data_IF_185717818646
#
_entry.id   IF_185717818646
#
_cell.length_a   1.000
_cell.length_b   1.000
_cell.length_c   1.000
_cell.angle_alpha   90.00
_cell.angle_beta   90.00
_cell.angle_gamma   90.00
#
_symmetry.space_group_name_H-M   'P 1'
#
loop_
_entity.id
_entity.type
_entity.pdbx_description
1 polymer ?
#
# COMPACT_ATOMS: atom_id res chain seq x y z
N UNK A 1 -6.70 30.80 1.90
CA UNK A 1 -6.20 29.53 1.34
C UNK A 1 -4.35 29.72 1.96
N UNK A 2 -4.16 28.48 2.58
CA UNK A 2 -3.02 28.76 3.34
C UNK A 2 -1.69 28.08 2.11
N UNK A 3 -0.02 28.10 2.65
CA UNK A 3 0.52 27.57 0.96
C UNK A 3 0.05 25.78 1.04
N UNK A 4 -0.25 24.92 2.19
CA UNK A 4 -0.78 23.68 2.33
C UNK A 4 -1.73 23.68 1.45
N UNK A 5 -2.99 24.26 1.39
CA UNK A 5 -4.46 24.02 0.72
C UNK A 5 -3.65 24.29 -0.55
N UNK A 6 -3.10 25.29 -1.16
CA UNK A 6 -2.58 25.30 -2.57
C UNK A 6 -1.80 24.20 -2.67
N UNK A 7 -0.72 24.20 -2.48
CA UNK A 7 0.13 22.50 -2.73
C UNK A 7 -1.29 21.66 -2.83
N UNK A 8 -1.84 21.07 -1.99
CA UNK A 8 -2.65 19.56 -2.53
C UNK A 8 -3.44 20.17 -3.51
N UNK A 9 -4.30 21.36 -3.57
CA UNK A 9 -5.24 21.83 -4.45
C UNK A 9 -4.60 21.38 -6.32
N UNK A 10 -3.40 21.82 -6.33
CA UNK A 10 -2.35 21.70 -7.37
C UNK A 10 -2.10 19.71 -7.33
N UNK A 11 -1.44 19.44 -6.33
CA UNK A 11 -1.41 18.05 -6.64
C UNK A 11 -2.93 17.14 -7.30
N UNK A 12 -3.71 17.73 -6.75
CA UNK A 12 -4.65 17.35 -7.41
C UNK A 12 -5.20 17.35 -8.75
N UNK A 13 -4.82 18.80 -9.48
CA UNK A 13 -4.86 19.17 -10.42
C UNK A 13 -3.77 18.26 -11.11
N UNK A 14 -2.91 18.51 -10.88
CA UNK A 14 -1.52 17.24 -11.60
C UNK A 14 -1.73 16.34 -12.01
N UNK A 15 -2.35 14.98 -10.76
CA UNK A 15 -2.84 13.72 -11.15
C UNK A 15 -3.53 13.50 -11.68
N UNK A 16 -4.78 14.48 -11.79
CA UNK A 16 -6.28 14.51 -12.67
C UNK A 16 -7.05 13.97 -11.77
N UNK A 17 -6.82 13.99 -10.60
CA UNK A 17 -8.18 13.47 -9.10
C UNK A 17 -8.76 14.98 -9.26
N UNK A 18 -8.61 15.98 -9.61
CA UNK A 18 -9.50 17.00 -8.95
C UNK A 18 -10.84 17.10 -9.70
N UNK A 19 -11.67 17.30 -8.70
CA UNK A 19 -13.26 17.25 -8.83
C UNK A 19 -13.53 18.71 -10.70
N UNK A 20 -14.25 17.74 -11.68
CA UNK A 20 -14.04 18.06 -12.90
C UNK A 20 -14.69 19.75 -12.97
N UNK A 21 -15.61 20.02 -12.34
CA UNK A 21 -16.54 21.47 -12.29
C UNK A 21 -14.98 22.36 -11.79
N UNK A 22 -13.91 22.32 -10.57
CA UNK A 22 -13.10 23.19 -10.35
C UNK A 22 -12.05 22.99 -10.97
N UNK A 23 -11.43 21.87 -12.19
CA UNK A 23 -10.32 21.77 -13.26
C UNK A 23 -10.93 22.62 -13.84
N UNK A 24 -12.12 22.66 -14.35
CA UNK A 24 -12.20 23.61 -15.48
C UNK A 24 -12.59 25.03 -15.02
N UNK A 25 -12.78 25.46 -14.14
CA UNK A 25 -12.76 26.59 -13.66
C UNK A 25 -10.97 27.22 -13.04
N UNK A 26 -10.68 26.44 -12.99
CA UNK A 26 -8.71 26.81 -12.35
C UNK A 26 -8.19 26.44 -14.06
N UNK A 27 -8.86 25.99 -14.95
CA UNK A 27 -8.48 25.92 -16.85
C UNK A 27 -8.80 27.32 -17.26
N UNK A 28 -9.32 27.75 -16.90
CA UNK A 28 -10.06 29.14 -17.42
C UNK A 28 -9.28 30.31 -16.55
N UNK A 29 -8.92 30.04 -15.12
CA UNK A 29 -7.98 30.96 -14.52
C UNK A 29 -6.90 30.96 -15.23
N UNK A 30 -6.20 29.88 -15.40
CA UNK A 30 -4.85 29.64 -15.99
C UNK A 30 -4.79 30.22 -17.60
N UNK A 31 -5.78 30.35 -18.37
CA UNK A 31 -6.29 30.77 -19.79
C UNK A 31 -5.68 32.19 -19.73
N UNK A 32 -6.93 33.07 -18.32
CA UNK A 32 -6.67 34.39 -18.56
C UNK A 32 -5.39 35.26 -17.66
N UNK A 33 -4.72 34.43 -16.81
CA UNK A 33 -3.47 34.35 -16.18
C UNK A 33 -2.53 34.56 -16.19
N UNK A 34 -1.53 34.71 -17.29
CA UNK A 34 -0.37 34.44 -17.18
C UNK A 34 0.54 34.19 -16.01
N UNK A 35 0.70 35.06 -15.00
CA UNK A 35 1.17 34.64 -13.87
C UNK A 35 0.97 33.47 -13.38
N UNK A 36 -0.12 33.08 -13.11
CA UNK A 36 -0.62 31.67 -12.47
C UNK A 36 -0.03 30.45 -13.25
N UNK A 37 -0.33 31.04 -14.73
CA UNK A 37 0.12 30.01 -15.82
C UNK A 37 1.68 29.34 -15.21
N UNK A 38 2.51 30.49 -15.25
CA UNK A 38 3.75 30.18 -14.90
C UNK A 38 4.17 29.42 -13.92
N UNK A 39 3.51 30.48 -12.91
CA UNK A 39 3.65 29.27 -11.36
C UNK A 39 3.48 28.16 -11.32
N UNK A 40 1.99 27.66 -11.79
CA UNK A 40 1.81 26.14 -11.82
C UNK A 40 2.69 25.67 -12.61
N UNK A 41 2.98 25.89 -14.05
CA UNK A 41 4.57 25.35 -14.67
C UNK A 41 5.63 25.28 -13.99
N UNK A 42 6.15 26.15 -13.33
CA UNK A 42 7.30 26.18 -12.58
C UNK A 42 6.84 25.40 -11.22
N UNK A 43 5.94 25.47 -10.87
CA UNK A 43 5.47 24.16 -9.59
C UNK A 43 5.64 22.73 -9.66
N UNK A 44 5.07 22.79 -11.21
CA UNK A 44 4.75 21.07 -11.60
C UNK A 44 6.35 20.82 -12.19
N UNK A 45 7.19 21.60 -12.68
CA UNK A 45 8.25 21.10 -13.51
C UNK A 45 9.37 21.19 -11.87
N UNK A 46 9.52 21.46 -10.95
CA UNK A 46 9.84 21.18 -9.36
C UNK A 46 9.43 20.08 -8.56
N UNK A 47 7.79 19.62 -8.37
CA UNK A 47 7.82 18.70 -8.38
C UNK A 47 8.49 17.70 -8.95
N UNK A 48 8.37 17.50 -10.39
CA UNK A 48 8.64 16.66 -11.08
C UNK A 48 10.23 16.34 -11.17
N UNK A 49 10.71 17.14 -11.00
CA UNK A 49 12.50 17.25 -10.74
C UNK A 49 12.94 16.87 -9.43
N UNK A 50 12.06 16.86 -8.12
CA UNK A 50 11.81 16.66 -6.85
C UNK A 50 11.57 15.09 -7.06
N UNK A 51 10.64 14.71 -7.48
CA UNK A 51 10.38 12.90 -7.64
C UNK A 51 11.15 12.37 -8.51
N UNK A 52 11.88 12.61 -9.39
CA UNK A 52 13.04 12.08 -10.34
C UNK A 52 14.31 12.08 -9.49
N UNK A 53 14.69 13.37 -8.63
CA UNK A 53 15.65 12.73 -7.67
C UNK A 53 15.60 11.78 -6.67
N UNK A 54 14.17 12.32 -5.62
CA UNK A 54 14.27 10.66 -4.80
C UNK A 54 13.80 9.38 -5.63
N UNK A 55 13.72 9.22 -6.67
CA UNK A 55 13.60 7.90 -7.46
C UNK A 55 15.25 8.06 -7.56
N UNK A 56 16.49 8.56 -8.12
CA UNK A 56 17.81 8.65 -7.83
C UNK A 56 18.68 8.20 -6.28
N UNK A 57 18.04 8.88 -5.53
CA UNK A 57 18.46 8.64 -4.10
C UNK A 57 18.08 6.83 -3.91
N UNK A 58 18.62 6.11 -3.92
CA UNK A 58 18.18 4.94 -3.37
C UNK A 58 18.99 5.43 -1.39
N UNK A 59 18.24 5.60 -0.60
CA UNK A 59 17.58 5.60 0.51
C UNK A 59 18.30 4.15 1.30
N UNK A 60 19.26 3.96 0.41
CA UNK A 60 20.26 2.54 1.78
C UNK A 60 20.43 3.55 3.02
N UNK A 61 20.01 3.10 4.04
CA UNK A 61 20.35 2.79 5.30
C UNK A 61 21.49 2.76 5.23
N UNK A 62 22.40 4.14 5.63
CA UNK A 62 23.93 3.71 5.86
C UNK A 62 24.58 2.67 7.02
N UNK A 63 26.03 2.22 6.47
CA UNK A 63 25.83 1.11 6.92
C UNK A 63 26.24 0.93 8.43
N UNK A 64 26.47 2.46 9.44
CA UNK A 64 26.79 2.65 10.58
C UNK A 64 25.05 3.27 10.90
N UNK A 65 24.57 3.66 10.39
CA UNK A 65 23.03 4.25 11.26
C UNK A 65 22.96 2.25 11.24
N UNK A 66 22.48 1.38 10.14
CA UNK A 66 22.39 0.00 10.67
C UNK A 66 22.73 -1.09 11.31
N UNK A 67 23.76 -0.87 11.54
CA UNK A 67 24.62 -0.86 12.37
C UNK A 67 24.24 -0.75 13.88
N UNK A 68 24.20 0.12 14.47
CA UNK A 68 23.68 0.78 15.59
C UNK A 68 22.23 0.25 15.80
N UNK A 69 21.43 0.87 14.64
CA UNK A 69 19.98 0.35 14.68
C UNK A 69 19.75 -1.08 15.09
N UNK A 70 20.17 -1.90 14.48
CA UNK A 70 20.28 -3.60 14.74
C UNK A 70 20.93 -3.74 16.27
N UNK A 71 21.64 -3.27 16.60
CA UNK A 71 22.62 -3.58 18.09
C UNK A 71 21.60 -2.80 19.40
N UNK A 72 20.89 -1.72 18.97
CA UNK A 72 20.03 -0.80 19.57
C UNK A 72 18.80 -2.34 20.04
N UNK A 73 17.85 -2.31 18.95
CA UNK A 73 17.16 -3.82 18.65
C UNK A 73 17.34 -4.57 19.40
N UNK A 74 18.80 -5.44 19.49
CA UNK A 74 18.95 -6.69 20.34
C UNK A 74 18.61 -6.87 21.42
N UNK A 75 19.33 -5.20 21.74
CA UNK A 75 19.39 -5.38 23.09
C UNK A 75 18.31 -5.20 24.17
N UNK A 76 17.60 -3.86 23.21
CA UNK A 76 16.18 -3.76 23.55
C UNK A 76 15.36 -5.06 23.82
N UNK A 77 15.88 -6.35 22.54
CA UNK A 77 15.09 -7.39 22.94
C UNK A 77 15.25 -8.08 24.49
N UNK A 78 16.13 -7.93 24.37
CA UNK A 78 16.84 -8.64 26.20
C UNK A 78 16.58 -8.18 26.79
N UNK A 79 16.07 -7.00 27.06
CA UNK A 79 15.39 -5.90 28.04
C UNK A 79 14.61 -6.27 28.28
N UNK A 80 13.58 -6.53 27.48
CA UNK A 80 12.13 -6.27 27.11
C UNK A 80 11.32 -7.40 26.01
N UNK A 81 11.88 -8.85 27.12
CA UNK A 81 10.97 -10.01 26.66
C UNK A 81 9.32 -10.10 26.22
N UNK A 82 8.97 -9.71 27.10
CA UNK A 82 7.90 -9.63 27.30
C UNK A 82 6.72 -8.65 26.11
N UNK A 83 7.04 -7.40 25.93
CA UNK A 83 7.04 -6.18 25.26
C UNK A 83 7.18 -6.99 23.71
N UNK A 84 8.36 -7.85 23.21
CA UNK A 84 9.03 -7.98 21.92
C UNK A 84 7.49 -9.18 21.40
N UNK A 85 7.13 -9.73 22.74
CA UNK A 85 6.49 -11.11 22.57
C UNK A 85 4.69 -10.53 22.50
N UNK A 86 4.33 -9.60 23.49
CA UNK A 86 3.22 -8.75 23.06
C UNK A 86 3.25 -8.36 21.20
N UNK A 87 4.60 -7.73 20.89
CA UNK A 87 4.61 -6.79 19.43
C UNK A 87 4.63 -8.03 18.63
N UNK A 88 4.92 -9.19 18.70
CA UNK A 88 5.06 -10.30 17.75
C UNK A 88 3.29 -10.95 17.65
N UNK A 89 2.74 -10.98 19.37
CA UNK A 89 1.81 -11.63 18.82
C UNK A 89 0.36 -10.91 17.88
N UNK A 90 0.69 -9.52 18.43
CA UNK A 90 -0.10 -8.12 17.65
C UNK A 90 0.27 -8.39 16.05
N UNK A 91 1.39 -8.56 15.61
CA UNK A 91 1.96 -8.56 14.32
C UNK A 91 1.26 -9.19 13.70
N UNK A 92 1.43 -10.72 14.32
CA UNK A 92 0.68 -12.32 13.75
C UNK A 92 -0.61 -12.20 13.66
N UNK A 93 -1.79 -11.32 14.83
CA UNK A 93 -2.98 -11.45 14.81
C UNK A 93 -3.17 -10.46 13.74
N UNK A 94 -2.65 -9.22 13.55
CA UNK A 94 -3.10 -8.55 12.21
C UNK A 94 -2.72 -9.02 10.71
N UNK A 95 -1.73 -9.58 10.67
CA UNK A 95 -1.07 -10.76 9.55
C UNK A 95 -2.80 -12.07 8.84
N UNK A 96 -3.28 -12.79 10.36
CA UNK A 96 -3.98 -13.69 10.19
C UNK A 96 -5.66 -12.79 9.53
N UNK A 97 -5.99 -11.74 10.28
CA UNK A 97 -6.95 -10.68 10.26
C UNK A 97 -6.96 -10.37 8.64
N UNK A 98 -5.40 -10.05 8.05
CA UNK A 98 -5.46 -9.73 7.10
C UNK A 98 -5.71 -10.60 5.55
N UNK A 99 -5.43 -11.73 6.19
CA UNK A 99 -5.41 -13.03 5.14
C UNK A 99 -6.86 -13.37 5.28
N UNK A 100 -7.39 -13.45 6.20
CA UNK A 100 -8.98 -13.85 6.74
C UNK A 100 -9.77 -12.78 5.67
N UNK A 101 -9.63 -11.73 6.09
CA UNK A 101 -10.08 -10.95 4.89
C UNK A 101 -10.31 -10.90 3.77
N UNK A 102 -9.08 -11.06 3.10
CA UNK A 102 -8.80 -11.61 1.80
C UNK A 102 -9.74 -12.94 1.39
N UNK A 103 -9.55 -13.56 2.35
CA UNK A 103 -10.19 -14.87 2.11
C UNK A 103 -11.98 -14.84 1.60
N UNK A 104 -12.30 -13.98 2.81
CA UNK A 104 -13.83 -13.48 3.25
C UNK A 104 -14.34 -12.61 1.58
N UNK A 105 -13.17 -11.85 1.09
CA UNK A 105 -13.57 -10.79 0.20
C UNK A 105 -13.04 -11.94 -1.27
N UNK A 106 -12.57 -12.84 -1.00
CA UNK A 106 -12.25 -13.76 -2.15
C UNK A 106 -13.90 -14.34 -2.61
N UNK A 107 -14.66 -15.37 -1.20
CA UNK A 107 -15.35 -15.42 -1.09
C UNK A 107 -16.81 -14.88 -1.77
N UNK A 108 -16.63 -13.66 -1.39
CA UNK A 108 -17.55 -12.65 -2.02
C UNK A 108 -18.02 -12.17 -3.11
N UNK A 109 -16.61 -12.65 -4.19
CA UNK A 109 -16.29 -12.06 -5.02
C UNK A 109 -16.16 -10.74 -4.97
N UNK A 110 -15.75 -10.23 -4.25
CA UNK A 110 -15.64 -8.47 -3.98
C UNK A 110 -14.02 -8.09 -3.94
N UNK A 111 -12.46 -9.24 -4.40
CA UNK A 111 -11.56 -8.64 -4.33
C UNK A 111 -11.33 -7.19 -5.75
N UNK A 112 -10.40 -6.57 -5.36
CA UNK A 112 -9.97 -5.34 -5.92
C UNK A 112 -9.24 -5.91 -7.25
N UNK A 113 -9.53 -5.70 -8.13
CA UNK A 113 -9.07 -6.34 -9.65
C UNK A 113 -6.93 -6.27 -9.07
N UNK A 114 -6.49 -5.31 -8.47
CA UNK A 114 -5.12 -5.51 -7.98
C UNK A 114 -4.99 -7.04 -7.26
N UNK A 115 -5.56 -7.05 -6.32
CA UNK A 115 -5.84 -7.75 -4.95
C UNK A 115 -6.51 -9.51 -5.93
N UNK A 116 -6.89 -9.28 -6.96
CA UNK A 116 -7.09 -10.70 -7.64
C UNK A 116 -5.83 -11.16 -8.95
N UNK A 117 -5.84 -10.13 -9.09
CA UNK A 117 -4.34 -10.28 -10.14
C UNK A 117 -3.24 -10.90 -9.58
N UNK A 118 -2.89 -10.41 -8.33
CA UNK A 118 -1.86 -10.65 -7.49
C UNK A 118 -2.01 -12.21 -6.82
N UNK A 119 -3.54 -12.76 -6.57
CA UNK A 119 -3.78 -14.11 -6.07
C UNK A 119 -4.13 -15.00 -7.14
N UNK A 120 -4.34 -14.67 -8.55
CA UNK A 120 -4.53 -15.53 -9.48
C UNK A 120 -3.19 -15.83 -10.36
N UNK A 121 -2.20 -14.95 -10.02
CA UNK A 121 -0.32 -14.69 -10.50
C UNK A 121 0.04 -15.76 -9.90
N UNK A 122 -0.42 -15.83 -8.00
CA UNK A 122 0.13 -16.78 -7.31
C UNK A 122 0.08 -18.08 -7.06
N UNK A 123 -1.26 -18.21 -7.29
CA UNK A 123 -2.17 -19.69 -7.98
C UNK A 123 -1.69 -20.05 -9.27
N UNK A 124 -1.46 -19.63 -10.04
CA UNK A 124 -0.73 -19.71 -11.29
C UNK A 124 0.81 -20.42 -11.02
N UNK A 125 1.54 -20.39 -10.20
CA UNK A 125 3.04 -20.69 -10.01
C UNK A 125 2.42 -21.62 -8.39
N UNK A 126 1.69 -21.68 -7.43
CA UNK A 126 1.42 -22.67 -6.67
C UNK A 126 0.47 -23.61 -6.51
N UNK A 127 0.37 -24.40 -6.70
CA UNK A 127 -0.74 -25.64 -6.53
C UNK A 127 -1.54 -25.61 -5.43
N UNK A 128 -0.52 -25.49 -4.23
CA UNK A 128 -1.74 -25.82 -2.98
C UNK A 128 -2.75 -24.62 -2.83
N UNK A 129 -2.40 -23.27 -3.20
CA UNK A 129 -2.88 -22.15 -2.99
C UNK A 129 -4.08 -22.53 -4.51
N UNK A 130 -3.43 -22.90 -5.23
CA UNK A 130 -4.54 -22.89 -6.61
C UNK A 130 -5.80 -23.53 -5.60
N UNK A 131 -5.50 -25.00 -5.57
CA UNK A 131 -6.42 -25.60 -4.96
C UNK A 131 -7.47 -25.17 -4.10
N UNK A 132 -6.71 -24.54 -3.08
CA UNK A 132 -7.74 -24.09 -2.00
C UNK A 132 -8.46 -22.52 -2.42
N UNK A 133 -7.79 -21.97 -3.14
CA UNK A 133 -9.23 -20.50 -3.87
C UNK A 133 -9.98 -21.00 -4.65
N UNK A 134 -10.01 -22.43 -5.95
CA UNK A 134 -10.83 -23.04 -6.74
C UNK A 134 -11.70 -23.33 -5.67
N UNK A 135 -11.48 -24.27 -4.40
CA UNK A 135 -12.57 -24.97 -3.86
C UNK A 135 -13.03 -24.16 -3.02
N UNK A 136 -12.73 -22.36 -2.91
CA UNK A 136 -13.70 -21.39 -2.25
C UNK A 136 -15.25 -21.27 -2.87
N UNK A 137 -16.41 -21.19 -2.02
CA UNK A 137 -17.46 -21.09 -2.39
C UNK A 137 -17.90 -20.08 -2.76
N UNK A 138 -18.49 -19.46 -3.73
CA UNK A 138 -18.66 -18.30 -4.59
C UNK A 138 -20.20 -17.72 -4.04
N UNK A 139 -20.95 -18.15 -3.34
CA UNK A 139 -21.75 -17.56 -2.47
C UNK A 139 -23.15 -18.58 -1.83
N UNK A 140 -22.88 -18.77 -0.41
CA UNK A 140 -23.91 -18.65 0.27
C UNK A 140 -24.20 -19.84 1.85
N UNK A 141 -22.60 -20.93 1.76
CA UNK A 141 -22.30 -21.00 2.92
C UNK A 141 -21.83 -20.08 4.10
N UNK A 142 -22.06 -20.75 5.41
CA UNK A 142 -20.67 -20.18 6.25
C UNK A 142 -19.13 -20.85 5.88
N UNK A 143 -18.81 -19.96 5.81
CA UNK A 143 -17.28 -19.68 4.97
C UNK A 143 -16.70 -20.50 5.24
N UNK A 144 -15.46 -21.19 4.69
CA UNK A 144 -14.40 -21.80 4.95
C UNK A 144 -13.63 -21.44 6.71
N UNK A 145 -13.69 -22.60 7.20
CA UNK A 145 -12.71 -22.10 8.61
C UNK A 145 -11.23 -21.67 8.18
N UNK A 146 -10.49 -21.47 9.00
CA UNK A 146 -9.21 -20.68 9.12
C UNK A 146 -8.76 -21.16 8.23
N UNK A 147 -8.15 -20.19 7.26
CA UNK A 147 -7.27 -20.98 6.31
C UNK A 147 -5.84 -21.76 6.65
N UNK A 148 -5.53 -23.14 5.98
CA UNK A 148 -4.76 -23.47 6.58
C UNK A 148 -2.82 -22.67 6.78
N UNK A 149 -2.28 -23.15 8.20
CA UNK A 149 -1.17 -22.86 8.02
C UNK A 149 -0.45 -22.45 7.19
N UNK A 150 -0.31 -23.20 6.01
CA UNK A 150 0.45 -23.30 4.83
C UNK A 150 -0.21 -22.13 3.94
N UNK A 151 -1.50 -21.82 3.80
CA UNK A 151 -1.90 -21.00 2.73
C UNK A 151 -1.67 -19.69 3.49
N UNK A 152 -1.79 -19.58 4.68
CA UNK A 152 -1.55 -18.35 5.60
C UNK A 152 -0.11 -17.95 5.01
N UNK A 153 0.82 -18.83 5.26
CA UNK A 153 2.37 -18.17 5.36
C UNK A 153 2.65 -18.32 4.15
N UNK A 154 1.72 -18.85 2.83
CA UNK A 154 1.78 -18.21 1.57
C UNK A 154 1.14 -16.42 1.35
N UNK A 155 -0.03 -16.58 1.42
CA UNK A 155 -0.64 -15.38 1.02
C UNK A 155 0.01 -13.93 2.41
N UNK A 156 0.71 -14.11 3.24
CA UNK A 156 1.15 -13.68 3.87
C UNK A 156 2.47 -12.82 3.36
N UNK A 157 3.28 -13.70 3.14
CA UNK A 157 4.70 -13.67 1.91
C UNK A 157 3.98 -12.86 0.63
N UNK A 158 3.38 -13.41 0.05
CA UNK A 158 2.64 -12.40 -1.09
C UNK A 158 2.12 -11.02 -0.86
N UNK A 159 1.25 -10.63 0.58
CA UNK A 159 0.85 -9.46 1.18
C UNK A 159 2.12 -8.29 1.35
N UNK A 160 3.17 -9.18 1.94
CA UNK A 160 4.18 -8.28 2.16
C UNK A 160 5.08 -8.08 1.34
N UNK A 161 5.30 -8.78 0.09
CA UNK A 161 5.99 -8.20 -1.20
C UNK A 161 5.53 -7.25 -2.03
N UNK A 162 4.05 -6.39 -1.96
CA UNK A 162 3.44 -5.41 -1.88
C UNK A 162 4.30 -4.01 -1.39
N UNK A 163 4.94 -2.86 -2.48
CA UNK A 163 5.21 -2.08 -1.76
C UNK A 163 4.25 -1.29 -0.54
N UNK A 164 5.21 -0.43 0.41
CA UNK A 164 4.43 -0.16 1.20
C UNK A 164 3.29 0.81 0.49
N UNK A 165 2.22 0.98 1.44
CA UNK A 165 0.62 1.99 1.14
C UNK A 165 -0.20 1.42 -0.38
N UNK A 166 0.44 -0.42 -0.89
CA UNK A 166 -0.56 -0.75 -1.47
C UNK A 166 -1.80 -2.03 -0.49
N UNK A 167 -1.40 -1.67 0.76
CA UNK A 167 -2.18 -2.99 1.46
C UNK A 167 -3.68 -2.19 1.57
N UNK A 168 -4.09 -1.00 1.05
CA UNK A 168 -5.51 -0.45 1.26
C UNK A 168 -5.63 -0.66 -0.04
N UNK A 169 -5.80 -1.87 -0.85
CA UNK A 169 -6.95 -2.42 -1.98
C UNK A 169 -7.60 -3.42 -1.63
N UNK A 170 -7.34 -3.75 0.00
CA UNK A 170 -8.26 -4.65 0.38
C UNK A 170 -9.52 -4.63 0.98
N UNK A 171 -9.75 -3.21 0.33
CA UNK A 171 -11.42 -2.60 0.69
C UNK A 171 -12.48 -3.27 -0.68
#
# INVERSE_FOLDING_TARGET
>A
MNCKELSYMLADYFDGSMDPQLQEELDAHLALCEPCLVFTKTYQAVSDKARRLRRQIEYEIPLDVRDRLETFVRAAALKYPEKLDEYREQVQRERREMVAGLVKAAIACRLSPGTALLVKTHCSACPECKEYFDGLPKASDPGPGDPPDLIHSHMIRLLQSLPPGEEFFLA
#
